data_IF_203536023553
#
_entry.id   IF_203536023553
#
_cell.length_a   1.000
_cell.length_b   1.000
_cell.length_c   1.000
_cell.angle_alpha   90.00
_cell.angle_beta   90.00
_cell.angle_gamma   90.00
#
_symmetry.space_group_name_H-M   'P 1'
#
loop_
_entity.id
_entity.type
_entity.pdbx_description
1 polymer ?
#
# COMPACT_ATOMS: atom_id res chain seq x y z
N UNK A 1 4.70 -10.10 -9.56
CA UNK A 1 4.15 -10.90 -8.62
C UNK A 1 3.77 -10.48 -6.89
N UNK A 2 2.77 -10.54 -6.46
CA UNK A 2 2.53 -9.68 -5.81
C UNK A 2 1.78 -10.68 -4.53
N UNK A 3 1.93 -10.64 -3.12
CA UNK A 3 1.15 -10.47 -2.06
C UNK A 3 -0.21 -9.49 -1.75
N UNK A 4 -0.91 -10.54 -0.89
CA UNK A 4 -2.06 -9.68 -0.36
C UNK A 4 -2.42 -9.51 1.66
N UNK A 5 -1.66 -9.03 2.20
CA UNK A 5 -1.63 -9.02 3.97
C UNK A 5 -3.18 -8.33 4.38
N UNK A 6 -3.95 -9.26 4.93
CA UNK A 6 -5.11 -8.64 5.74
C UNK A 6 -6.21 -8.18 4.05
N UNK A 7 -7.00 -9.10 4.41
CA UNK A 7 -7.46 -8.95 2.86
C UNK A 7 -9.53 -9.01 3.07
N UNK A 8 -10.21 -9.03 4.34
CA UNK A 8 -11.49 -9.07 4.61
C UNK A 8 -12.29 -7.89 4.70
N UNK A 9 -11.27 -6.74 4.53
CA UNK A 9 -12.54 -5.57 3.61
C UNK A 9 -11.83 -4.92 2.73
N UNK A 10 -11.29 -3.77 2.39
CA UNK A 10 -10.36 -2.92 1.84
C UNK A 10 -9.31 -3.46 0.87
N UNK A 11 -9.15 -4.62 1.50
CA UNK A 11 -7.84 -5.70 1.20
C UNK A 11 -8.68 -6.83 -0.03
N UNK A 12 -10.31 -7.25 0.54
CA UNK A 12 -10.82 -7.41 -0.49
C UNK A 12 -10.90 -6.53 -2.13
N UNK A 13 -11.45 -5.18 -2.18
CA UNK A 13 -10.81 -4.62 -3.36
C UNK A 13 -9.20 -4.29 -3.85
N UNK A 14 -8.59 -4.68 -3.10
CA UNK A 14 -6.93 -5.33 -3.23
C UNK A 14 -6.95 -5.88 -4.18
N UNK A 15 -7.44 -7.11 -3.73
CA UNK A 15 -7.74 -7.95 -4.61
C UNK A 15 -8.09 -8.05 -5.83
N UNK A 16 -8.91 -7.60 -5.72
CA UNK A 16 -10.30 -7.51 -7.60
C UNK A 16 -9.17 -6.39 -8.23
N UNK A 17 -8.92 -5.39 -7.80
CA UNK A 17 -8.64 -4.62 -7.99
C UNK A 17 -6.86 -4.57 -9.13
N UNK A 18 -5.98 -5.21 -8.21
CA UNK A 18 -4.42 -5.91 -8.17
C UNK A 18 -4.81 -6.67 -9.77
N UNK A 19 -6.00 -7.88 -9.42
CA UNK A 19 -6.47 -8.73 -10.56
C UNK A 19 -5.93 -7.80 -12.21
N UNK A 20 -6.97 -6.77 -11.92
CA UNK A 20 -7.62 -5.87 -13.24
C UNK A 20 -6.05 -5.66 -14.23
N UNK A 21 -5.07 -5.18 -13.34
CA UNK A 21 -3.76 -5.03 -13.79
C UNK A 21 -2.70 -6.07 -14.51
N UNK A 22 -2.73 -6.02 -15.89
CA UNK A 22 -2.17 -6.61 -16.87
C UNK A 22 -0.58 -6.61 -16.75
N UNK A 23 -0.01 -8.16 -16.73
CA UNK A 23 1.19 -8.65 -16.08
C UNK A 23 1.67 -8.67 -14.67
N UNK A 24 0.34 -8.43 -13.83
CA UNK A 24 0.97 -8.45 -12.35
C UNK A 24 -0.42 -10.20 -12.05
N UNK A 25 0.29 -10.84 -11.05
CA UNK A 25 0.18 -12.23 -10.72
C UNK A 25 -0.27 -12.03 -8.96
N UNK A 26 -1.21 -12.40 -8.13
CA UNK A 26 -1.35 -12.65 -6.51
C UNK A 26 -0.79 -14.07 -6.13
N UNK A 27 0.39 -13.69 -6.31
CA UNK A 27 1.00 -15.33 -5.53
C UNK A 27 0.83 -15.86 -4.26
N UNK A 28 0.62 -15.07 -3.04
CA UNK A 28 0.55 -15.42 -2.05
C UNK A 28 -0.29 -14.39 -1.15
N UNK A 29 -1.35 -15.04 -0.27
CA UNK A 29 -2.47 -14.42 0.30
C UNK A 29 -1.65 -14.42 1.78
N UNK A 30 -1.68 -13.72 2.73
CA UNK A 30 -1.52 -13.57 4.15
C UNK A 30 -2.57 -12.65 5.17
N UNK A 31 -3.42 -13.85 5.97
CA UNK A 31 -4.70 -13.04 6.97
C UNK A 31 -4.18 -14.00 8.48
N UNK A 32 -4.23 -13.64 9.41
CA UNK A 32 -4.12 -14.21 10.88
C UNK A 32 -5.19 -15.13 10.89
N UNK A 33 -6.74 -14.69 10.14
CA UNK A 33 -8.06 -15.26 10.73
C UNK A 33 -8.37 -16.60 9.23
N UNK A 34 -7.96 -17.58 9.69
CA UNK A 34 -7.76 -19.08 8.77
C UNK A 34 -9.25 -19.08 7.71
N UNK A 35 -10.46 -18.68 8.93
CA UNK A 35 -11.65 -18.27 8.08
C UNK A 35 -11.43 -17.55 6.89
N UNK A 36 -11.04 -16.32 7.14
CA UNK A 36 -10.74 -15.49 6.04
C UNK A 36 -9.84 -15.67 4.75
N UNK A 37 -8.78 -16.23 5.41
CA UNK A 37 -7.62 -16.77 4.25
C UNK A 37 -8.22 -18.08 3.37
N UNK A 38 -9.17 -19.26 3.77
CA UNK A 38 -9.56 -19.86 2.84
C UNK A 38 -10.66 -19.68 1.99
N UNK A 39 -11.21 -18.56 2.31
CA UNK A 39 -12.20 -17.57 1.42
C UNK A 39 -11.13 -16.84 0.57
N UNK A 40 -10.48 -16.38 0.70
CA UNK A 40 -9.50 -15.32 -0.07
C UNK A 40 -8.67 -16.22 -1.31
N UNK A 41 -8.57 -17.53 -0.77
CA UNK A 41 -7.73 -18.43 -1.44
C UNK A 41 -8.42 -18.78 -2.71
N UNK A 42 -10.00 -18.99 -2.30
CA UNK A 42 -10.83 -19.14 -3.41
C UNK A 42 -11.14 -18.43 -4.23
N UNK A 43 -10.92 -17.17 -4.45
CA UNK A 43 -10.79 -16.06 -5.11
C UNK A 43 -9.96 -16.29 -5.60
N UNK A 44 -8.81 -16.60 -5.48
CA UNK A 44 -7.36 -16.45 -5.91
C UNK A 44 -6.59 -17.69 -6.23
N UNK A 45 -6.77 -18.70 -7.33
CA UNK A 45 -6.36 -19.97 -7.26
C UNK A 45 -5.16 -19.95 -7.73
N UNK A 46 -4.12 -20.67 -7.33
CA UNK A 46 -2.81 -20.78 -7.49
C UNK A 46 -1.87 -19.39 -6.38
N UNK A 47 -3.01 -19.26 -5.30
CA UNK A 47 -1.60 -18.47 -4.52
C UNK A 47 -1.52 -18.97 -3.30
N UNK A 48 -0.52 -19.01 -2.42
CA UNK A 48 -0.40 -19.54 -1.32
C UNK A 48 -0.51 -18.79 -0.18
N UNK A 49 -1.25 -19.52 0.68
CA UNK A 49 -1.82 -18.75 1.76
C UNK A 49 -0.75 -19.08 3.27
N UNK A 50 -0.70 -17.72 4.06
CA UNK A 50 0.39 -17.98 5.14
C UNK A 50 -1.00 -17.46 6.20
N UNK A 51 -0.69 -17.54 7.53
CA UNK A 51 -1.13 -17.25 8.76
C UNK A 51 -0.03 -16.53 9.46
N UNK A 52 0.81 -15.85 8.88
CA UNK A 52 2.65 -15.50 9.72
C UNK A 52 3.09 -14.73 8.53
N UNK A 53 2.91 -13.30 8.48
CA UNK A 53 3.62 -12.02 7.51
C UNK A 53 4.84 -13.04 7.17
N UNK A 54 5.67 -13.47 8.36
CA UNK A 54 7.21 -12.93 8.65
C UNK A 54 7.18 -14.02 7.52
N UNK A 55 6.70 -15.77 7.80
CA UNK A 55 7.06 -16.87 7.17
C UNK A 55 6.79 -16.11 5.11
N UNK A 56 6.05 -15.53 5.23
CA UNK A 56 4.83 -15.08 3.40
C UNK A 56 5.93 -14.22 3.16
N UNK A 57 7.22 -13.61 3.77
CA UNK A 57 8.46 -12.66 3.40
C UNK A 57 9.70 -13.37 3.11
N UNK A 58 9.54 -14.09 3.96
CA UNK A 58 10.81 -15.71 3.20
C UNK A 58 10.76 -16.04 2.29
N UNK A 59 9.28 -15.73 1.37
CA UNK A 59 8.76 -16.43 0.01
C UNK A 59 9.82 -15.86 -1.10
N UNK A 60 10.58 -15.93 -1.68
CA UNK A 60 11.16 -15.30 -2.87
C UNK A 60 10.71 -15.10 -4.21
N UNK A 61 9.58 -15.87 -4.05
CA UNK A 61 8.38 -15.51 -5.45
C UNK A 61 7.57 -14.20 -5.00
N UNK A 62 7.74 -13.52 -4.48
CA UNK A 62 7.37 -12.32 -3.54
C UNK A 62 8.19 -11.07 -3.89
N UNK A 63 7.81 -10.00 -5.27
CA UNK A 63 8.21 -8.87 -5.45
C UNK A 63 7.67 -7.23 -4.87
N UNK A 64 6.59 -8.09 -4.29
CA UNK A 64 5.47 -6.97 -4.09
C UNK A 64 4.75 -6.96 -2.71
N UNK A 65 4.41 -6.70 -2.11
CA UNK A 65 3.56 -6.65 -0.82
C UNK A 65 2.56 -5.34 -0.95
N UNK A 66 0.77 -5.49 -0.86
CA UNK A 66 -0.10 -5.34 -0.99
C UNK A 66 -0.76 -5.05 0.70
N UNK A 67 -0.26 -4.02 1.64
CA UNK A 67 -0.73 -4.61 3.03
C UNK A 67 -2.04 -3.91 3.72
N UNK A 68 -3.23 -4.10 3.71
CA UNK A 68 -4.57 -3.71 4.19
C UNK A 68 -4.46 -4.43 5.49
N UNK A 69 -3.98 -4.55 6.28
CA UNK A 69 -3.96 -5.24 7.86
C UNK A 69 -4.18 -4.35 8.69
N UNK A 70 -4.81 -3.98 9.73
CA UNK A 70 -5.19 -2.68 11.23
C UNK A 70 -4.09 -1.84 11.02
N UNK A 71 -4.50 -0.38 11.50
CA UNK A 71 -3.31 0.31 11.70
C UNK A 71 -2.23 0.20 12.28
N UNK A 72 -2.64 -0.44 13.58
CA UNK A 72 -1.53 -0.61 14.52
C UNK A 72 -0.41 -1.38 13.71
N UNK A 73 -0.70 -2.57 13.05
CA UNK A 73 0.36 -3.50 12.36
C UNK A 73 0.97 -2.72 11.23
N UNK A 74 0.60 -1.57 10.63
CA UNK A 74 1.08 -0.94 9.39
C UNK A 74 2.64 -1.09 9.40
N UNK A 75 3.05 0.04 10.23
CA UNK A 75 4.16 0.28 10.40
C UNK A 75 5.33 -0.76 10.37
N UNK A 76 5.04 -1.37 11.60
CA UNK A 76 6.06 -2.56 11.72
C UNK A 76 6.04 -3.54 10.18
N UNK A 77 4.90 -4.15 10.10
CA UNK A 77 5.13 -5.33 8.87
C UNK A 77 5.37 -4.65 7.11
N UNK A 78 5.19 -2.97 7.39
CA UNK A 78 6.36 -2.29 6.40
C UNK A 78 7.40 -2.34 6.62
N UNK A 79 7.75 -1.90 7.62
CA UNK A 79 9.51 -2.18 7.79
C UNK A 79 9.79 -3.49 7.45
N UNK A 80 9.52 -4.81 8.28
CA UNK A 80 9.75 -6.27 7.47
C UNK A 80 9.38 -6.51 6.27
N UNK A 81 8.74 -5.70 5.65
CA UNK A 81 8.68 -6.01 3.95
C UNK A 81 9.49 -5.24 3.40
N UNK A 82 9.78 -4.34 3.77
CA UNK A 82 11.33 -3.43 2.96
C UNK A 82 12.56 -4.45 3.51
N UNK A 83 12.84 -4.39 4.72
CA UNK A 83 14.33 -5.23 5.49
C UNK A 83 13.98 -6.50 4.55
N UNK A 84 13.08 -7.22 3.79
CA UNK A 84 12.74 -8.36 3.48
C UNK A 84 13.27 -8.25 2.21
N UNK A 85 13.22 -6.94 1.32
CA UNK A 85 13.75 -6.74 0.16
C UNK A 85 12.36 -6.28 -0.79
N UNK A 86 11.43 -6.41 -0.49
CA UNK A 86 10.39 -6.04 -1.09
C UNK A 86 9.51 -4.86 -1.49
N UNK A 87 8.57 -4.70 -2.59
CA UNK A 87 8.41 -3.46 -2.50
C UNK A 87 7.24 -3.26 -1.61
N UNK A 88 6.63 -1.89 -1.34
CA UNK A 88 5.54 -2.09 -0.05
C UNK A 88 4.36 -1.01 -0.83
N UNK A 89 2.99 -1.39 -0.99
CA UNK A 89 2.02 -0.24 -0.89
C UNK A 89 1.20 -1.02 0.69
N UNK A 90 1.20 -0.15 1.26
CA UNK A 90 0.43 0.26 2.68
C UNK A 90 -1.09 1.04 2.53
N UNK A 91 -1.94 0.79 3.10
CA UNK A 91 -3.43 0.98 2.89
C UNK A 91 -2.79 2.62 4.33
N UNK A 92 -3.99 3.75 4.14
CA UNK A 92 -4.05 4.56 5.18
C UNK A 92 -4.47 4.23 6.38
N UNK A 93 -4.54 4.62 7.75
CA UNK A 93 -3.72 5.58 7.64
C UNK A 93 -2.21 4.53 7.70
N UNK A 94 -0.99 5.47 7.56
CA UNK A 94 0.04 4.78 7.46
C UNK A 94 0.45 4.27 8.72
N UNK A 95 0.23 4.88 10.19
CA UNK A 95 0.56 4.68 10.90
C UNK A 95 0.03 4.65 12.33
N UNK A 96 -0.08 4.18 13.54
CA UNK A 96 -0.92 4.07 14.43
C UNK A 96 -0.75 5.90 15.62
N UNK A 97 0.81 6.29 15.15
CA UNK A 97 1.30 7.50 15.55
C UNK A 97 2.45 8.13 14.71
N UNK A 98 2.56 9.37 15.40
CA UNK A 98 3.71 10.03 14.31
C UNK A 98 5.10 9.25 14.48
N UNK A 99 5.65 8.80 15.77
CA UNK A 99 7.11 8.05 15.32
C UNK A 99 7.10 7.03 14.95
N UNK A 100 6.41 5.91 14.86
CA UNK A 100 5.82 5.03 13.79
C UNK A 100 6.05 5.95 12.08
N UNK A 101 5.21 6.92 11.78
CA UNK A 101 5.06 7.51 10.96
C UNK A 101 6.54 7.80 10.42
N UNK A 102 7.78 8.01 10.98
CA UNK A 102 8.84 8.79 11.55
C UNK A 102 9.75 7.82 10.92
N UNK A 103 9.19 6.60 11.73
CA UNK A 103 10.34 5.05 10.93
C UNK A 103 9.73 4.84 10.00
N UNK A 104 9.14 4.65 9.18
CA UNK A 104 8.16 4.37 8.18
C UNK A 104 9.29 5.47 6.74
N UNK A 105 8.95 6.75 7.32
CA UNK A 105 9.87 7.42 5.89
C UNK A 105 11.50 7.08 6.53
N UNK A 106 12.00 7.11 7.52
CA UNK A 106 13.79 6.74 7.92
C UNK A 106 13.94 5.18 7.08
N UNK A 107 12.92 3.75 7.13
CA UNK A 107 13.29 2.95 6.25
C UNK A 107 13.23 3.54 4.59
N UNK A 108 11.70 3.92 5.18
CA UNK A 108 12.00 4.25 2.88
C UNK A 108 13.19 5.67 2.41
N UNK A 109 13.68 5.98 3.08
CA UNK A 109 14.55 6.65 2.98
C UNK A 109 15.65 5.73 3.25
N UNK A 110 16.23 4.83 3.57
CA UNK A 110 17.26 3.82 3.64
C UNK A 110 17.35 2.89 2.35
N UNK A 111 16.05 2.15 2.70
CA UNK A 111 15.76 1.22 1.37
C UNK A 111 15.50 1.81 -0.32
N UNK A 112 16.28 2.69 -0.15
CA UNK A 112 15.61 3.99 -1.75
C UNK A 112 15.73 3.07 -3.15
N UNK A 113 16.09 1.38 -2.73
CA UNK A 113 15.50 0.96 -4.63
C UNK A 113 14.58 0.35 -4.41
N UNK A 114 13.77 0.26 -3.13
CA UNK A 114 12.34 0.16 -3.52
C UNK A 114 11.05 0.84 -3.25
N UNK A 115 10.08 0.85 -3.51
CA UNK A 115 8.77 1.24 -3.96
C UNK A 115 8.21 1.28 -2.39
N UNK A 116 7.37 2.68 -2.66
CA UNK A 116 6.89 2.40 -0.97
C UNK A 116 5.78 3.65 -1.29
N UNK A 117 4.55 3.53 -1.48
CA UNK A 117 2.77 4.18 -2.04
C UNK A 117 2.34 3.76 -0.73
N UNK A 118 1.76 4.94 0.09
CA UNK A 118 0.62 4.78 0.89
C UNK A 118 -0.56 5.05 0.14
N UNK A 119 -1.35 4.39 0.37
CA UNK A 119 -2.37 4.25 0.15
C UNK A 119 -3.97 5.36 0.47
N UNK A 120 -3.15 7.14 -0.33
CA UNK A 120 -3.78 7.91 -0.47
C UNK A 120 -4.44 7.81 -1.12
N UNK A 121 -5.53 7.21 -1.82
CA UNK A 121 -6.09 7.00 -3.15
C UNK A 121 -7.08 8.16 -3.70
N UNK A 122 -7.42 9.10 -2.60
CA UNK A 122 -7.79 10.45 -2.98
C UNK A 122 -7.35 11.10 -4.04
N UNK A 123 -5.73 11.50 -3.39
CA UNK A 123 -5.52 12.21 -3.92
C UNK A 123 -5.08 11.97 -6.06
N UNK A 124 -5.19 10.45 -6.20
CA UNK A 124 -5.86 10.27 -7.16
C UNK A 124 -7.43 10.44 -8.03
N UNK A 125 -8.07 10.39 -7.58
CA UNK A 125 -9.79 10.96 -7.75
C UNK A 125 -10.05 12.10 -8.85
N UNK A 126 -10.67 11.46 -9.97
CA UNK A 126 -10.67 12.67 -10.98
C UNK A 126 -10.55 13.76 -10.67
N UNK A 127 -11.91 14.39 -9.74
CA UNK A 127 -12.32 15.88 -9.33
C UNK A 127 -10.81 16.39 -8.81
N UNK A 128 -10.38 15.56 -7.95
CA UNK A 128 -9.20 16.11 -7.43
C UNK A 128 -7.85 16.65 -8.29
N UNK A 129 -7.85 15.27 -8.88
CA UNK A 129 -6.83 15.56 -10.46
C UNK A 129 -6.91 16.76 -11.14
N UNK A 130 -8.27 17.01 -11.87
CA UNK A 130 -8.70 17.90 -12.33
C UNK A 130 -8.91 19.24 -11.36
N UNK A 131 -8.93 19.42 -10.41
CA UNK A 131 -8.79 20.64 -9.10
C UNK A 131 -7.36 21.09 -9.69
N UNK A 132 -6.50 19.99 -9.10
CA UNK A 132 -5.14 20.00 -9.16
C UNK A 132 -4.14 20.79 -10.40
N UNK A 133 -5.20 20.42 -11.47
CA UNK A 133 -4.70 21.01 -13.15
C UNK A 133 -5.45 22.25 -13.55
N UNK A 134 -6.41 23.17 -12.73
CA UNK A 134 -7.18 24.29 -12.85
C UNK A 134 -6.08 25.75 -12.39
N UNK A 135 -5.92 25.95 -13.46
CA UNK A 135 -5.16 27.26 -14.15
C UNK A 135 -5.62 28.23 -12.97
N UNK A 136 -7.08 28.53 -12.82
CA UNK A 136 -7.49 29.34 -11.99
C UNK A 136 -7.29 29.03 -10.33
N UNK A 137 -6.75 27.92 -10.23
CA UNK A 137 -6.46 28.15 -8.54
C UNK A 137 -4.62 28.08 -8.43
N UNK A 138 -3.97 28.10 -10.03
CA UNK A 138 -2.51 28.78 -10.25
C UNK A 138 -2.25 30.08 -10.16
N UNK A 139 -3.75 30.96 -10.62
CA UNK A 139 -3.17 32.31 -10.88
C UNK A 139 -3.58 32.81 -9.58
N UNK A 140 -4.36 32.86 -8.62
CA UNK A 140 -4.93 32.91 -7.07
C UNK A 140 -3.21 33.18 -6.88
N UNK A 141 -2.25 32.27 -6.40
CA UNK A 141 -1.33 32.03 -6.19
C UNK A 141 -0.11 33.82 -6.66
N UNK A 142 -0.08 33.84 -7.78
CA UNK A 142 0.61 34.52 -8.40
C UNK A 142 -0.38 36.22 -7.96
N UNK A 143 -1.10 36.35 -8.13
CA UNK A 143 -1.90 37.96 -7.85
C UNK A 143 -1.87 37.79 -5.93
N UNK A 144 -1.38 37.27 -5.24
CA UNK A 144 -0.86 37.71 -4.12
C UNK A 144 0.15 38.51 -3.65
N UNK A 145 1.52 38.25 -4.86
CA UNK A 145 2.74 38.84 -4.91
C UNK A 145 2.42 40.10 -5.22
N UNK A 146 1.95 40.82 -6.51
CA UNK A 146 1.48 41.50 -6.97
C UNK A 146 1.08 42.52 -5.71
N UNK A 147 0.10 43.00 -4.93
CA UNK A 147 -0.47 43.61 -3.91
C UNK A 147 -0.07 43.77 -2.76
N UNK A 148 1.74 43.34 -2.37
CA UNK A 148 2.25 44.25 -1.80
C UNK A 148 3.24 44.71 -2.48
N UNK A 149 3.15 46.07 -2.71
CA UNK A 149 4.08 47.01 -2.85
C UNK A 149 3.01 48.32 -2.49
#
# INVERSE_FOLDING_TARGET
RVAVVGFRSRGLEHIKEIKKVPGVRIVALCDVDSNVLAKGLLECPGAVGYTDIRKMLEDKNIDAVSNASPNHQHAIQGIWTLQAGKHLYIEKPLSHNIFEGQQMVAAGSYFNKLVIQAGTQSRSGVGIRAASRCPRIHSWKSNRSSKRN
#
